data_IF_709007711496
#
_entry.id   IF_709007711496
#
_cell.length_a   1.000
_cell.length_b   1.000
_cell.length_c   1.000
_cell.angle_alpha   90.00
_cell.angle_beta   90.00
_cell.angle_gamma   90.00
#
_symmetry.space_group_name_H-M   'P 1'
#
loop_
_entity.id
_entity.type
_entity.pdbx_description
1 polymer ?
#
# COMPACT_ATOMS: atom_id res chain seq x y z
N UNK A 1 46.80 -51.44 57.01
CA UNK A 1 45.83 -50.40 56.33
C UNK A 1 44.34 -50.38 56.98
N UNK A 2 43.87 -49.35 57.16
CA UNK A 2 42.25 -49.49 58.39
C UNK A 2 42.79 -49.61 59.08
N UNK A 3 42.51 -48.04 60.01
CA UNK A 3 41.79 -48.01 61.54
C UNK A 3 40.81 -46.90 61.36
N UNK A 4 39.68 -46.86 61.69
CA UNK A 4 38.96 -45.55 61.81
C UNK A 4 38.81 -44.99 63.52
N UNK A 5 38.14 -44.05 63.48
CA UNK A 5 37.01 -43.61 64.35
C UNK A 5 36.82 -42.14 64.15
N UNK A 6 35.46 -42.01 64.67
CA UNK A 6 34.31 -41.18 65.09
C UNK A 6 34.94 -40.17 66.00
N UNK A 7 34.14 -38.65 65.70
CA UNK A 7 33.80 -37.45 67.07
C UNK A 7 32.78 -37.12 66.40
N UNK A 8 31.54 -37.36 67.74
CA UNK A 8 30.36 -36.56 67.60
C UNK A 8 31.12 -35.33 68.16
N UNK A 9 30.51 -34.34 67.84
CA UNK A 9 30.13 -33.13 68.86
C UNK A 9 28.39 -32.33 68.39
N UNK A 10 28.16 -31.87 69.52
CA UNK A 10 26.89 -31.93 70.02
C UNK A 10 26.14 -30.35 69.88
N UNK A 11 24.72 -30.24 69.83
CA UNK A 11 23.44 -29.26 70.30
C UNK A 11 24.10 -27.57 69.35
N UNK A 12 22.84 -26.88 69.61
CA UNK A 12 21.25 -27.29 69.99
C UNK A 12 20.64 -26.01 68.72
N UNK A 13 19.57 -26.66 69.45
CA UNK A 13 18.02 -25.96 69.20
C UNK A 13 17.83 -24.35 68.68
N UNK A 14 17.04 -24.15 67.09
CA UNK A 14 15.90 -23.71 67.57
C UNK A 14 15.02 -23.90 66.63
N UNK A 15 13.81 -23.83 67.69
CA UNK A 15 12.10 -23.78 67.27
C UNK A 15 11.93 -22.31 66.00
N UNK A 16 11.70 -22.46 65.14
CA UNK A 16 10.99 -21.16 64.34
C UNK A 16 9.65 -21.87 64.23
N UNK A 17 8.30 -20.91 64.70
CA UNK A 17 7.19 -21.17 64.33
C UNK A 17 6.63 -21.06 62.76
N UNK A 18 6.20 -22.03 61.86
CA UNK A 18 5.56 -22.49 60.77
C UNK A 18 4.16 -21.12 60.81
N UNK A 19 4.07 -19.97 60.67
CA UNK A 19 2.97 -19.81 60.36
C UNK A 19 2.12 -20.36 58.57
N UNK A 20 1.15 -20.53 58.88
CA UNK A 20 0.32 -20.94 57.66
C UNK A 20 0.02 -19.71 57.04
N UNK A 21 1.21 -19.59 55.98
CA UNK A 21 0.32 -18.62 54.71
C UNK A 21 -0.63 -19.28 53.88
N UNK A 22 -1.74 -19.61 53.33
CA UNK A 22 -2.06 -19.75 52.06
C UNK A 22 -1.11 -18.51 51.19
N UNK A 23 -1.11 -19.80 49.77
CA UNK A 23 -0.44 -19.10 48.96
C UNK A 23 -1.62 -18.16 48.20
N UNK A 24 -0.92 -16.75 47.91
CA UNK A 24 -1.69 -16.62 46.98
C UNK A 24 -1.83 -16.67 45.66
N UNK A 25 -2.78 -16.57 44.78
CA UNK A 25 -3.02 -16.96 43.13
C UNK A 25 -1.71 -16.05 42.48
N UNK A 26 -0.80 -17.18 41.97
CA UNK A 26 -0.39 -17.00 40.59
C UNK A 26 -0.47 -16.06 39.30
N UNK A 27 -0.66 -14.63 39.49
CA UNK A 27 -0.85 -14.11 38.48
C UNK A 27 -0.04 -14.12 37.14
N UNK A 28 -0.53 -14.98 36.42
CA UNK A 28 -0.31 -15.50 35.53
C UNK A 28 -0.46 -14.44 34.56
N UNK A 29 0.79 -13.45 33.51
CA UNK A 29 0.68 -12.45 33.11
C UNK A 29 0.23 -12.98 32.08
N UNK A 30 -0.81 -11.94 31.22
CA UNK A 30 -1.23 -12.69 30.07
C UNK A 30 -0.36 -11.64 29.45
N UNK A 31 0.69 -12.27 28.78
CA UNK A 31 1.36 -11.48 27.54
C UNK A 31 0.33 -11.35 26.21
N UNK A 32 0.25 -10.12 26.43
CA UNK A 32 -0.91 -9.05 25.43
C UNK A 32 -0.21 -9.51 23.90
N UNK A 33 -0.82 -10.19 23.21
CA UNK A 33 -0.11 -10.44 21.93
C UNK A 33 -0.89 -9.41 21.28
N UNK A 34 0.24 -8.53 21.32
CA UNK A 34 0.05 -6.76 20.60
C UNK A 34 -0.05 -7.27 19.04
N UNK A 35 -1.79 -7.68 18.25
CA UNK A 35 -1.87 -7.76 17.29
C UNK A 35 -0.88 -6.76 16.06
N UNK A 36 0.47 -7.05 15.73
CA UNK A 36 0.90 -6.42 14.61
C UNK A 36 -0.20 -5.95 13.63
N UNK A 37 0.71 -4.07 13.71
CA UNK A 37 -0.45 -3.56 12.67
C UNK A 37 -0.42 -3.88 11.43
N UNK A 38 -1.34 -3.76 10.30
CA UNK A 38 -1.35 -4.36 9.10
C UNK A 38 -0.19 -3.49 8.47
N UNK A 39 1.01 -4.82 7.84
CA UNK A 39 1.99 -3.90 6.71
C UNK A 39 1.66 -2.61 6.37
N UNK A 40 0.25 -2.23 6.17
CA UNK A 40 -0.07 -0.58 5.02
C UNK A 40 -0.09 0.14 6.08
N UNK A 41 -0.18 0.11 7.44
CA UNK A 41 0.08 0.72 8.59
C UNK A 41 1.05 1.27 8.54
N UNK A 42 1.96 0.45 8.85
CA UNK A 42 3.60 0.65 9.06
C UNK A 42 4.30 1.56 7.61
N UNK A 43 4.07 1.01 6.49
CA UNK A 43 4.28 2.08 5.35
C UNK A 43 3.85 3.25 5.65
N UNK A 44 2.37 3.61 6.71
CA UNK A 44 1.67 4.85 6.55
C UNK A 44 2.17 5.58 7.43
N UNK A 45 2.79 5.11 8.73
CA UNK A 45 3.67 5.73 9.62
C UNK A 45 4.96 5.80 8.79
N UNK A 46 5.70 5.04 7.96
CA UNK A 46 6.24 6.01 7.61
C UNK A 46 6.57 6.91 6.84
N UNK A 47 5.45 7.48 5.95
CA UNK A 47 4.98 8.29 5.14
C UNK A 47 5.04 9.68 5.87
N UNK A 48 4.67 10.03 7.20
CA UNK A 48 4.21 10.79 7.86
C UNK A 48 5.32 11.36 8.35
N UNK A 49 6.32 10.59 8.84
CA UNK A 49 8.06 10.51 9.12
C UNK A 49 8.84 11.56 8.21
N UNK A 50 8.47 11.19 6.82
CA UNK A 50 9.35 11.18 5.53
C UNK A 50 8.81 12.43 5.13
N UNK A 51 7.35 12.67 5.19
CA UNK A 51 6.57 13.97 4.49
C UNK A 51 7.16 15.03 5.61
N UNK A 52 7.34 15.15 6.53
CA UNK A 52 7.45 16.56 7.52
C UNK A 52 8.53 16.47 7.48
N UNK A 53 9.54 15.93 7.15
CA UNK A 53 11.16 16.13 6.74
C UNK A 53 11.37 17.15 5.87
N UNK A 54 10.51 17.07 4.68
CA UNK A 54 10.67 18.09 3.15
C UNK A 54 9.70 19.37 3.53
N UNK A 55 8.70 19.11 4.62
CA UNK A 55 7.99 20.54 4.94
C UNK A 55 8.80 21.41 5.88
N UNK A 56 9.51 20.68 6.75
CA UNK A 56 10.07 21.46 7.20
C UNK A 56 11.34 22.61 6.62
N UNK A 57 11.48 21.93 5.05
CA UNK A 57 12.83 22.61 4.47
C UNK A 57 11.83 24.07 3.27
N UNK A 58 10.56 23.73 3.11
CA UNK A 58 9.99 24.82 2.30
C UNK A 58 8.80 25.54 2.83
N UNK A 59 8.86 25.44 4.35
CA UNK A 59 7.86 26.15 4.92
C UNK A 59 8.70 27.67 5.63
N UNK A 60 9.62 28.35 4.85
CA UNK A 60 9.98 29.34 5.54
C UNK A 60 9.98 30.41 4.39
N UNK A 61 8.21 30.83 3.40
CA UNK A 61 8.13 31.76 2.88
C UNK A 61 6.87 31.63 2.76
N UNK A 62 5.67 32.52 3.01
CA UNK A 62 4.66 33.17 2.96
C UNK A 62 3.48 32.16 2.81
N UNK A 63 2.02 32.80 3.65
CA UNK A 63 1.51 33.60 3.61
C UNK A 63 0.18 33.79 3.76
N UNK A 64 -0.77 34.46 4.42
CA UNK A 64 -2.40 34.17 5.02
C UNK A 64 -3.02 34.43 4.30
N UNK A 65 -4.06 33.74 3.31
CA UNK A 65 -5.20 35.17 2.79
C UNK A 65 -6.69 33.54 3.05
N UNK A 66 -7.37 33.98 3.50
CA UNK A 66 -8.79 33.12 3.69
C UNK A 66 -9.66 33.91 2.64
N UNK A 67 -10.52 32.77 2.01
CA UNK A 67 -11.84 33.79 0.94
C UNK A 67 -12.61 32.11 0.99
N UNK A 68 -14.01 32.45 1.33
CA UNK A 68 -14.80 31.77 1.38
C UNK A 68 -15.41 31.21 -0.59
N UNK A 69 -15.39 29.96 -1.01
CA UNK A 69 -16.37 30.25 -1.83
C UNK A 69 -17.15 28.73 -2.19
N UNK A 70 -18.37 28.68 -2.80
CA UNK A 70 -19.93 27.33 -2.38
C UNK A 70 -18.93 26.35 -3.16
N UNK A 71 -19.55 25.52 -3.50
CA UNK A 71 -19.38 24.16 -3.59
C UNK A 71 -19.43 23.99 -5.15
N UNK A 72 -18.34 24.35 -6.27
CA UNK A 72 -18.35 23.92 -7.14
C UNK A 72 -18.17 22.05 -7.06
N UNK A 73 -18.82 21.54 -7.84
CA UNK A 73 -18.78 20.36 -8.11
C UNK A 73 -17.56 19.79 -8.88
N UNK A 74 -16.89 19.26 -8.15
CA UNK A 74 -15.17 19.18 -8.99
C UNK A 74 -15.21 18.81 -9.72
N UNK A 75 -14.35 19.18 -11.28
CA UNK A 75 -14.43 18.32 -12.13
C UNK A 75 -13.78 17.03 -12.21
N UNK A 76 -14.24 15.90 -12.68
CA UNK A 76 -14.08 14.01 -12.35
C UNK A 76 -12.37 14.31 -13.17
N UNK A 77 -11.70 14.28 -12.09
CA UNK A 77 -10.38 13.72 -12.67
C UNK A 77 -9.88 12.59 -13.17
N UNK A 78 -10.16 12.21 -14.41
CA UNK A 78 -9.98 10.96 -14.68
C UNK A 78 -8.35 10.76 -13.98
N UNK A 79 -7.80 9.88 -13.15
CA UNK A 79 -6.70 9.62 -12.81
C UNK A 79 -5.66 8.66 -14.27
N UNK A 80 -4.74 8.70 -14.23
CA UNK A 80 -4.04 8.26 -15.33
C UNK A 80 -4.38 6.42 -15.26
N UNK A 81 -4.45 5.81 -16.32
CA UNK A 81 -4.42 4.02 -16.09
C UNK A 81 -2.80 3.54 -15.50
N UNK A 82 -2.97 2.56 -14.71
CA UNK A 82 -1.37 2.35 -13.90
C UNK A 82 -0.47 1.60 -15.29
N UNK A 83 0.68 1.79 -14.94
CA UNK A 83 1.74 1.30 -15.38
C UNK A 83 1.25 0.05 -16.45
N UNK A 84 1.48 -0.29 -18.01
CA UNK A 84 1.34 -1.01 -18.78
C UNK A 84 1.79 -1.71 -18.80
N UNK A 85 2.39 -3.26 -19.04
CA UNK A 85 2.66 -4.10 -19.77
C UNK A 85 1.81 -4.95 -20.69
N UNK A 86 2.20 -4.96 -22.12
CA UNK A 86 1.03 -5.66 -22.97
C UNK A 86 1.41 -6.95 -23.18
N UNK A 87 0.76 -7.98 -22.92
CA UNK A 87 0.28 -9.28 -23.49
C UNK A 87 -1.08 -9.56 -24.41
N UNK A 88 -1.34 -10.58 -24.74
CA UNK A 88 -2.54 -10.81 -26.35
C UNK A 88 -3.88 -11.55 -25.66
N UNK A 89 -5.09 -11.04 -26.20
CA UNK A 89 -6.20 -12.27 -26.21
C UNK A 89 -6.78 -13.54 -26.75
N UNK A 90 -7.28 -13.71 -26.22
CA UNK A 90 -8.20 -15.21 -26.72
C UNK A 90 -9.49 -15.68 -26.02
N UNK A 91 -10.71 -15.40 -27.30
CA UNK A 91 -12.02 -15.78 -26.40
C UNK A 91 -12.71 -17.03 -27.03
N UNK A 92 -13.64 -17.60 -26.44
CA UNK A 92 -14.10 -18.59 -26.77
C UNK A 92 -15.71 -18.63 -26.07
N UNK A 93 -16.95 -19.12 -26.54
CA UNK A 93 -18.08 -19.09 -25.94
C UNK A 93 -19.19 -20.02 -25.64
N UNK A 94 -19.58 -20.27 -24.75
CA UNK A 94 -21.19 -20.91 -24.77
C UNK A 94 -21.17 -22.23 -23.94
N UNK A 95 -21.97 -23.14 -22.76
CA UNK A 95 -23.50 -22.80 -22.99
C UNK A 95 -24.21 -22.92 -21.81
N UNK A 96 -25.52 -22.72 -21.38
CA UNK A 96 -25.47 -22.66 -19.92
C UNK A 96 -26.23 -24.49 -19.09
N UNK A 97 -25.34 -24.73 -18.08
CA UNK A 97 -25.55 -25.67 -16.97
C UNK A 97 -25.48 -24.25 -15.54
N UNK A 98 -26.22 -24.87 -14.34
CA UNK A 98 -26.05 -23.96 -13.18
C UNK A 98 -25.64 -22.37 -12.93
N UNK A 99 -26.50 -21.85 -13.73
CA UNK A 99 -26.11 -20.22 -13.60
C UNK A 99 -24.39 -20.00 -13.23
N UNK A 100 -23.85 -20.53 -14.46
CA UNK A 100 -22.34 -20.47 -14.92
C UNK A 100 -21.59 -18.88 -14.09
N UNK A 101 -20.89 -19.53 -13.47
CA UNK A 101 -20.48 -17.99 -12.69
C UNK A 101 -19.50 -17.23 -13.77
N UNK A 102 -20.11 -15.82 -14.27
CA UNK A 102 -19.70 -15.21 -15.70
C UNK A 102 -18.11 -15.48 -15.60
N UNK A 103 -17.35 -15.16 -16.68
CA UNK A 103 -15.99 -15.33 -16.97
C UNK A 103 -15.39 -14.14 -16.09
N UNK A 104 -15.87 -13.22 -16.08
CA UNK A 104 -15.63 -12.12 -14.71
C UNK A 104 -15.70 -12.92 -13.42
N UNK A 105 -16.90 -13.35 -12.73
CA UNK A 105 -16.94 -13.76 -11.90
C UNK A 105 -15.83 -14.76 -11.05
N UNK A 106 -16.00 -15.79 -12.23
CA UNK A 106 -14.53 -16.56 -12.42
C UNK A 106 -13.11 -16.00 -11.84
N UNK A 107 -12.98 -15.34 -13.11
CA UNK A 107 -11.46 -14.48 -12.50
C UNK A 107 -11.25 -13.61 -11.27
N UNK A 108 -12.87 -13.04 -10.84
CA UNK A 108 -12.49 -12.11 -9.50
C UNK A 108 -12.09 -13.27 -8.67
N UNK A 109 -13.02 -14.47 -8.74
CA UNK A 109 -12.26 -15.30 -7.49
C UNK A 109 -10.69 -15.84 -7.65
N UNK A 110 -10.09 -16.03 -8.62
CA UNK A 110 -8.96 -16.26 -9.00
C UNK A 110 -8.15 -15.37 -8.72
N UNK A 111 -8.40 -13.92 -8.87
CA UNK A 111 -7.28 -12.91 -8.29
C UNK A 111 -7.39 -12.90 -6.71
N UNK A 112 -9.13 -13.29 -6.00
CA UNK A 112 -8.91 -13.40 -4.66
C UNK A 112 -8.17 -14.54 -4.00
N UNK A 113 -7.73 -15.99 -4.58
CA UNK A 113 -7.38 -16.54 -4.56
C UNK A 113 -5.43 -16.15 -4.27
N UNK A 114 -5.14 -15.28 -5.59
CA UNK A 114 -3.76 -15.00 -5.50
C UNK A 114 -3.77 -14.14 -4.44
N UNK A 115 -4.53 -12.98 -4.09
CA UNK A 115 -4.45 -12.02 -3.25
C UNK A 115 -4.33 -12.46 -1.92
N UNK A 116 -5.09 -13.61 -1.41
CA UNK A 116 -4.98 -14.14 0.26
C UNK A 116 -3.73 -14.86 0.55
N UNK A 117 -2.97 -14.88 -0.48
CA UNK A 117 -1.43 -15.29 -0.92
C UNK A 117 -0.69 -14.55 -0.08
N UNK A 118 -0.97 -13.38 0.27
CA UNK A 118 0.16 -12.33 1.12
C UNK A 118 -1.07 -11.45 2.50
N UNK A 119 0.33 -10.88 2.91
CA UNK A 119 -0.76 -10.20 3.73
C UNK A 119 -1.54 -8.27 3.09
N UNK A 120 -0.61 -8.36 2.37
CA UNK A 120 -0.96 -7.14 1.42
C UNK A 120 -2.16 -6.86 0.48
N UNK A 121 -2.22 -8.87 -0.30
CA UNK A 121 -3.26 -8.84 -0.78
C UNK A 121 -4.34 -8.56 -0.26
N UNK A 122 -4.59 -9.75 1.07
CA UNK A 122 -5.45 -9.78 2.33
C UNK A 122 -6.04 -8.36 2.47
N UNK A 123 -5.52 -7.68 2.65
CA UNK A 123 -5.41 -5.98 2.74
C UNK A 123 -6.18 -5.19 2.26
N UNK A 124 -5.68 -5.20 0.46
CA UNK A 124 -6.38 -5.10 -0.29
C UNK A 124 -7.81 -5.49 -0.42
N UNK A 125 -8.03 -6.70 -0.22
CA UNK A 125 -9.32 -7.13 -0.34
C UNK A 125 -10.16 -6.69 0.94
N UNK A 126 -9.32 -6.97 1.93
CA UNK A 126 -10.34 -5.87 3.06
C UNK A 126 -10.67 -4.67 2.78
N UNK A 127 -9.75 -3.52 2.18
CA UNK A 127 -10.20 -2.11 1.94
C UNK A 127 -11.88 -2.61 0.58
N UNK A 128 -11.60 -3.29 -0.06
CA UNK A 128 -13.15 -3.49 -1.28
C UNK A 128 -14.18 -3.85 -0.48
N UNK A 129 -14.19 -4.62 0.56
CA UNK A 129 -14.78 -5.37 1.11
C UNK A 129 -15.32 -4.30 2.07
N UNK A 130 -14.32 -3.54 2.99
CA UNK A 130 -14.75 -1.83 3.87
C UNK A 130 -15.55 -1.22 2.97
N UNK A 131 -15.25 -0.85 2.28
CA UNK A 131 -15.55 -0.08 1.13
C UNK A 131 -16.79 0.07 0.36
N UNK A 132 -17.15 -1.02 -0.13
CA UNK A 132 -17.90 -2.17 -0.83
C UNK A 132 -18.02 -0.96 -2.23
N UNK A 133 -16.55 -0.88 -2.83
CA UNK A 133 -15.84 -0.72 -4.06
C UNK A 133 -15.77 -2.10 -5.13
N UNK A 134 -16.76 -1.78 -5.99
CA UNK A 134 -17.30 -2.12 -7.29
C UNK A 134 -15.68 -2.79 -8.10
N UNK A 135 -15.68 -3.78 -8.91
CA UNK A 135 -14.40 -4.08 -9.28
C UNK A 135 -15.08 -4.35 -10.76
N UNK A 136 -14.59 -3.91 -12.17
CA UNK A 136 -14.99 -4.02 -13.55
C UNK A 136 -13.62 -4.61 -13.90
N UNK A 137 -13.97 -5.64 -14.18
CA UNK A 137 -13.19 -6.71 -14.65
C UNK A 137 -12.96 -6.85 -16.74
N UNK A 138 -14.30 -6.38 -16.98
CA UNK A 138 -14.52 -6.61 -18.62
C UNK A 138 -13.90 -4.80 -18.96
N UNK A 139 -13.41 -4.12 -18.44
CA UNK A 139 -13.17 -3.18 -18.99
C UNK A 139 -12.25 -2.85 -20.23
N UNK A 140 -12.87 -2.18 -21.21
CA UNK A 140 -11.42 -2.36 -22.63
C UNK A 140 -11.25 -0.94 -22.73
N UNK A 141 -10.42 -0.30 -21.92
CA UNK A 141 -9.82 0.80 -21.38
C UNK A 141 -8.67 0.56 -21.76
N UNK A 142 -7.66 1.56 -21.85
CA UNK A 142 -6.22 1.86 -22.31
C UNK A 142 -5.15 1.46 -21.25
N UNK A 143 -5.66 1.20 -19.75
CA UNK A 143 -5.31 0.16 -19.13
C UNK A 143 -6.27 0.41 -17.64
N UNK A 144 -5.99 0.23 -16.15
CA UNK A 144 -6.57 0.06 -15.25
C UNK A 144 -6.71 1.32 -14.35
N UNK A 145 -7.78 1.78 -13.98
CA UNK A 145 -8.24 2.90 -13.27
C UNK A 145 -9.24 2.91 -11.81
N UNK A 146 -8.41 2.94 -10.61
CA UNK A 146 -9.47 3.56 -9.55
C UNK A 146 -10.25 5.11 -9.99
N UNK A 147 -11.83 5.09 -10.37
CA UNK A 147 -12.82 5.94 -10.93
C UNK A 147 -13.29 6.67 -9.24
N UNK A 148 -12.41 7.88 -8.85
CA UNK A 148 -13.37 8.95 -7.67
C UNK A 148 -14.51 9.28 -8.30
N UNK A 149 -15.18 9.78 -7.55
CA UNK A 149 -14.96 10.07 -5.86
C UNK A 149 -15.26 8.78 -5.11
N UNK A 150 -15.29 8.82 -4.03
CA UNK A 150 -15.30 7.52 -2.88
C UNK A 150 -17.00 7.41 -3.35
N UNK A 151 -17.63 6.12 -3.04
CA UNK A 151 -16.57 4.42 -2.70
C UNK A 151 -16.43 4.34 -4.33
N UNK A 152 -16.72 5.14 -5.50
CA UNK A 152 -15.61 5.29 -7.00
C UNK A 152 -15.94 3.70 -7.40
N UNK A 153 -15.47 3.12 -8.46
CA UNK A 153 -15.39 1.75 -9.25
C UNK A 153 -13.81 2.04 -9.71
N UNK A 154 -13.46 0.34 -9.46
CA UNK A 154 -12.05 0.04 -10.00
C UNK A 154 -12.55 -0.73 -11.41
N UNK A 155 -11.70 -0.47 -12.70
CA UNK A 155 -11.52 -0.63 -13.53
C UNK A 155 -10.51 -1.60 -14.03
N UNK A 156 -10.69 -2.79 -13.82
CA UNK A 156 -9.24 -3.34 -14.64
C UNK A 156 -9.44 -3.70 -15.83
N UNK A 157 -8.47 -3.73 -17.00
CA UNK A 157 -7.95 -3.88 -18.26
C UNK A 157 -8.30 -5.08 -18.41
N UNK A 158 -9.38 -5.73 -19.27
CA UNK A 158 -9.76 -7.04 -19.46
C UNK A 158 -8.96 -8.19 -20.08
N UNK A 159 -7.87 -7.46 -20.51
CA UNK A 159 -6.73 -8.12 -21.14
C UNK A 159 -5.71 -8.79 -19.76
N UNK A 160 -5.79 -8.13 -18.98
CA UNK A 160 -5.09 -8.45 -17.91
C UNK A 160 -5.21 -9.75 -17.40
N UNK A 161 -4.23 -10.77 -16.98
CA UNK A 161 -4.05 -12.14 -16.82
C UNK A 161 -4.65 -11.97 -15.27
N UNK A 162 -5.08 -13.11 -14.94
CA UNK A 162 -5.23 -12.94 -13.33
C UNK A 162 -3.80 -12.54 -12.32
N UNK A 163 -3.04 -12.79 -12.83
CA UNK A 163 -1.90 -12.28 -11.62
C UNK A 163 -1.41 -11.01 -11.97
N UNK A 164 -1.81 -10.45 -13.38
CA UNK A 164 -1.63 -9.02 -13.48
C UNK A 164 -2.94 -8.04 -13.00
N UNK A 165 -3.90 -8.98 -13.19
CA UNK A 165 -5.51 -8.17 -12.38
C UNK A 165 -5.12 -8.33 -10.79
N UNK A 166 -4.42 -9.06 -9.82
CA UNK A 166 -4.20 -8.71 -9.20
C UNK A 166 -3.47 -8.17 -8.35
N UNK A 167 -2.47 -7.80 -9.10
CA UNK A 167 -1.59 -6.67 -8.93
C UNK A 167 -2.08 -5.30 -8.91
N UNK A 168 -2.72 -5.35 -10.22
CA UNK A 168 -3.40 -3.81 -10.00
C UNK A 168 -4.13 -3.73 -9.45
N UNK A 169 -4.79 -4.63 -9.19
CA UNK A 169 -5.95 -4.09 -7.70
C UNK A 169 -5.54 -4.33 -6.61
N UNK A 170 -4.32 -4.12 -6.32
CA UNK A 170 -3.60 -3.79 -5.05
C UNK A 170 -3.88 -2.54 -5.42
N UNK A 171 -3.32 -1.86 -6.82
CA UNK A 171 -3.08 -0.85 -6.70
C UNK A 171 -4.06 0.06 -6.61
N UNK A 172 -5.09 -0.45 -7.22
CA UNK A 172 -6.25 0.53 -7.39
C UNK A 172 -6.93 0.52 -5.84
N UNK A 173 -6.86 -0.50 -5.05
CA UNK A 173 -7.23 -0.36 -3.69
C UNK A 173 -6.62 0.32 -2.89
N UNK A 174 -5.77 0.93 -2.95
CA UNK A 174 -4.64 1.66 -2.14
C UNK A 174 -5.43 3.07 -2.71
N UNK A 175 -5.63 3.13 -4.04
CA UNK A 175 -5.92 4.72 -4.61
C UNK A 175 -7.86 4.69 -4.00
N UNK A 176 -8.53 3.97 -3.50
CA UNK A 176 -10.03 3.57 -3.71
C UNK A 176 -10.07 4.16 -2.29
N UNK A 177 -9.11 3.19 -0.91
CA UNK A 177 -8.56 3.52 0.23
C UNK A 177 -8.49 5.40 0.42
N UNK A 178 -7.73 5.82 -0.10
CA UNK A 178 -6.92 7.26 -0.25
C UNK A 178 -8.14 7.97 -0.14
N UNK A 179 -8.93 7.48 -1.89
CA UNK A 179 -10.37 8.68 -2.17
C UNK A 179 -11.53 8.22 -0.92
N UNK A 180 -11.68 7.42 -0.41
CA UNK A 180 -12.47 7.07 1.42
C UNK A 180 -11.86 7.44 2.19
N UNK A 181 -10.83 7.77 2.61
CA UNK A 181 -10.37 8.41 3.60
C UNK A 181 -10.22 9.81 3.46
N UNK A 182 -10.54 10.56 2.51
CA UNK A 182 -10.32 11.62 2.11
C UNK A 182 -8.81 12.43 2.50
N UNK A 183 -7.69 11.07 1.93
CA UNK A 183 -6.29 11.25 1.96
C UNK A 183 -5.72 11.67 0.74
N UNK A 184 -6.72 11.53 -0.62
CA UNK A 184 -6.28 11.67 -1.91
C UNK A 184 -5.74 13.63 -1.55
N UNK A 185 -4.98 13.72 -2.46
CA UNK A 185 -4.55 15.17 -2.67
C UNK A 185 -6.24 15.73 -3.79
N UNK A 186 -6.56 16.97 -2.78
CA UNK A 186 -7.66 17.93 -2.93
C UNK A 186 -7.33 18.67 -4.22
N UNK A 187 -7.42 19.07 -5.32
CA UNK A 187 -6.72 19.90 -6.23
C UNK A 187 -7.14 21.33 -6.14
N UNK A 188 -8.26 21.41 -5.77
CA UNK A 188 -9.16 23.01 -5.52
C UNK A 188 -8.07 23.53 -3.98
N UNK A 189 -7.81 23.02 -3.07
CA UNK A 189 -7.00 23.20 -1.57
C UNK A 189 -5.49 23.32 -2.12
N UNK A 190 -4.53 22.40 -2.67
CA UNK A 190 -3.72 22.44 -2.52
C UNK A 190 -2.85 23.51 -3.36
N UNK A 191 -1.89 23.83 -3.34
CA UNK A 191 -0.53 24.45 -4.64
C UNK A 191 -0.07 23.45 -5.35
N UNK A 192 0.09 23.52 -6.27
CA UNK A 192 0.21 22.90 -7.31
C UNK A 192 1.52 22.11 -7.23
N UNK A 193 2.51 22.46 -6.58
CA UNK A 193 3.70 21.70 -6.07
C UNK A 193 3.32 20.62 -5.24
N UNK A 194 2.35 20.71 -3.87
CA UNK A 194 1.91 20.33 -2.92
C UNK A 194 0.84 18.98 -3.76
N UNK A 195 0.09 19.79 -4.47
CA UNK A 195 -0.44 18.57 -5.23
C UNK A 195 0.08 17.59 -6.14
N UNK A 196 1.33 17.67 -6.98
CA UNK A 196 1.76 16.73 -7.27
C UNK A 196 2.59 16.11 -6.56
N UNK A 197 3.21 16.37 -5.73
CA UNK A 197 4.13 16.01 -4.40
C UNK A 197 2.83 15.00 -4.02
N UNK A 198 1.49 15.33 -3.72
CA UNK A 198 0.84 14.19 -2.67
C UNK A 198 0.25 13.28 -3.69
N UNK A 199 0.43 13.21 -4.80
CA UNK A 199 -0.19 12.32 -5.53
C UNK A 199 1.14 11.83 -5.93
N UNK A 200 2.21 11.72 -5.92
CA UNK A 200 3.18 10.99 -6.66
C UNK A 200 3.48 10.17 -5.74
N UNK A 201 3.21 10.72 -4.16
CA UNK A 201 3.65 9.91 -3.28
C UNK A 201 2.74 8.92 -2.83
N UNK A 202 1.11 9.15 -3.02
CA UNK A 202 -0.03 8.07 -3.33
C UNK A 202 0.33 7.03 -4.14
N UNK A 203 0.80 7.25 -5.52
CA UNK A 203 1.32 6.57 -6.84
C UNK A 203 2.32 5.79 -6.39
N UNK A 204 3.35 6.15 -5.48
CA UNK A 204 4.78 5.57 -5.39
C UNK A 204 4.08 4.28 -4.24
N UNK A 205 3.30 4.45 -3.60
CA UNK A 205 2.56 3.53 -1.89
C UNK A 205 2.00 2.87 -2.85
N UNK A 206 0.94 2.74 -3.39
CA UNK A 206 0.21 1.84 -4.63
C UNK A 206 1.19 0.89 -5.25
N UNK A 207 2.17 1.58 -5.73
CA UNK A 207 2.93 0.93 -6.22
C UNK A 207 3.99 -0.45 -5.42
N UNK A 208 4.75 0.50 -4.41
CA UNK A 208 5.37 -0.56 -3.48
C UNK A 208 4.27 -1.52 -2.71
N UNK A 209 3.04 -1.65 -2.24
CA UNK A 209 1.96 -2.37 -1.85
C UNK A 209 1.73 -3.27 -3.01
N UNK A 210 1.75 -2.84 -4.38
CA UNK A 210 1.59 -3.83 -5.52
C UNK A 210 3.11 -4.84 -5.54
N UNK A 211 4.33 -4.21 -5.33
CA UNK A 211 5.76 -4.88 -5.04
C UNK A 211 5.20 -5.79 -4.22
N UNK A 212 4.75 -5.89 -2.63
CA UNK A 212 5.00 -6.26 -1.54
C UNK A 212 3.95 -7.53 -1.65
N UNK A 213 2.82 -7.45 -2.09
CA UNK A 213 1.70 -8.64 -2.41
C UNK A 213 2.40 -9.44 -2.83
N UNK A 214 3.40 -9.01 -3.96
CA UNK A 214 3.92 -10.35 -4.31
C UNK A 214 5.06 -10.98 -3.82
N UNK A 215 6.06 -10.42 -3.18
CA UNK A 215 7.24 -10.86 -2.82
C UNK A 215 6.92 -11.22 -0.87
N UNK A 216 5.51 -10.81 -0.17
CA UNK A 216 5.36 -11.59 0.87
C UNK A 216 4.34 -13.07 0.37
N UNK A 217 4.11 -13.38 -0.75
CA UNK A 217 4.16 -14.82 -1.00
C UNK A 217 5.70 -15.70 -0.83
N UNK A 218 4.46 -17.58 -0.52
CA UNK A 218 5.59 -18.27 -0.53
C UNK A 218 6.35 -18.59 -2.45
N UNK A 219 7.54 -18.86 -2.39
CA UNK A 219 8.30 -18.87 -3.22
C UNK A 219 7.93 -19.79 -4.23
N UNK A 220 6.91 -20.71 -3.87
CA UNK A 220 6.22 -21.41 -4.90
C UNK A 220 5.38 -20.53 -5.70
N UNK A 221 4.70 -19.88 -4.64
CA UNK A 221 3.14 -18.82 -4.95
C UNK A 221 4.10 -17.89 -6.04
N UNK A 222 5.14 -17.72 -6.15
CA UNK A 222 5.48 -16.68 -6.99
C UNK A 222 6.35 -17.35 -8.36
N UNK A 223 6.06 -18.82 -8.94
CA UNK A 223 6.91 -19.18 -9.29
C UNK A 223 4.87 -19.11 -10.87
N UNK A 224 5.08 -18.09 -11.46
CA UNK A 224 3.61 -17.44 -12.72
C UNK A 224 3.70 -16.35 -12.57
N UNK A 225 3.78 -15.60 -11.47
CA UNK A 225 3.27 -14.20 -10.84
C UNK A 225 4.33 -13.31 -11.39
N UNK A 226 3.74 -12.44 -12.21
CA UNK A 226 4.40 -11.63 -13.44
C UNK A 226 4.59 -10.08 -12.81
N UNK A 227 5.32 -9.60 -12.01
CA UNK A 227 4.85 -8.44 -11.53
C UNK A 227 5.71 -7.45 -12.45
N UNK A 228 6.22 -5.92 -12.44
CA UNK A 228 6.39 -4.94 -13.49
C UNK A 228 7.87 -5.22 -12.87
N UNK A 229 8.98 -6.34 -13.40
CA UNK A 229 10.20 -6.88 -12.99
C UNK A 229 11.33 -5.66 -12.43
N UNK A 230 10.99 -4.91 -13.40
CA UNK A 230 12.06 -3.10 -13.37
C UNK A 230 11.83 -2.58 -12.10
N UNK A 231 10.63 -2.70 -11.60
CA UNK A 231 9.96 -1.88 -10.37
C UNK A 231 10.26 -2.64 -9.14
N UNK A 232 10.12 -3.94 -9.37
CA UNK A 232 10.33 -4.93 -8.02
C UNK A 232 11.78 -5.01 -7.89
N UNK A 233 13.09 -5.55 -9.20
CA UNK A 233 14.55 -5.15 -8.92
C UNK A 233 14.61 -3.89 -8.30
N UNK A 234 14.83 -2.43 -8.97
CA UNK A 234 14.43 -1.39 -8.09
C UNK A 234 14.32 -1.30 -6.44
N UNK A 235 13.38 -1.67 -5.90
CA UNK A 235 12.83 -1.61 -4.65
C UNK A 235 13.77 -2.72 -4.28
N UNK A 236 14.42 -4.14 -4.16
CA UNK A 236 14.81 -4.92 -3.84
C UNK A 236 16.45 -4.79 -3.78
N UNK A 237 16.67 -3.81 -4.66
CA UNK A 237 18.44 -3.20 -4.69
C UNK A 237 18.52 -2.29 -3.85
N UNK A 238 17.62 -1.42 -3.81
CA UNK A 238 17.67 -0.39 -2.92
C UNK A 238 17.58 -0.50 -1.15
N UNK A 239 16.41 -1.32 -1.45
CA UNK A 239 16.70 -2.04 0.10
C UNK A 239 17.80 -3.33 0.90
N UNK A 240 17.85 -3.92 0.02
CA UNK A 240 19.39 -4.49 0.17
C UNK A 240 20.52 -3.91 0.38
N UNK A 241 20.78 -2.67 -0.72
CA UNK A 241 21.83 -1.79 -0.81
C UNK A 241 22.01 -1.31 1.19
N UNK A 242 20.70 -0.31 1.24
CA UNK A 242 20.32 -0.40 3.37
C UNK A 242 20.89 -0.82 3.79
N UNK A 243 20.00 -1.78 3.93
CA UNK A 243 20.66 -3.53 4.51
C UNK A 243 22.01 -3.65 4.76
N UNK A 244 22.82 -3.90 3.95
CA UNK A 244 24.19 -3.85 3.71
C UNK A 244 25.50 -2.62 4.47
N UNK A 245 24.31 -1.60 4.47
CA UNK A 245 25.02 -0.19 5.32
C UNK A 245 24.47 -0.20 6.15
N UNK A 246 23.92 -1.55 6.71
CA UNK A 246 23.36 -1.71 8.35
C UNK A 246 22.57 -0.44 8.72
N UNK A 247 21.94 -0.37 7.84
CA UNK A 247 21.00 0.55 7.66
C UNK A 247 19.84 -0.54 8.98
N UNK A 248 18.75 -0.29 9.92
CA UNK A 248 17.46 -0.67 10.33
C UNK A 248 16.39 -1.23 9.21
N UNK A 249 15.78 -2.44 9.78
CA UNK A 249 14.75 -2.15 8.61
C UNK A 249 13.88 -1.26 8.24
N UNK A 250 13.59 -0.67 9.18
CA UNK A 250 12.28 0.75 8.71
C UNK A 250 13.42 1.43 7.58
N UNK A 251 14.55 2.35 8.13
CA UNK A 251 15.37 3.14 7.06
C UNK A 251 15.62 1.84 5.41
N UNK A 252 15.89 0.76 5.58
CA UNK A 252 15.55 0.27 4.24
C UNK A 252 14.53 0.30 3.84
N UNK A 253 13.46 0.01 3.90
CA UNK A 253 11.69 -0.06 3.53
C UNK A 253 12.03 1.73 2.69
N UNK A 254 12.43 2.57 3.18
CA UNK A 254 12.25 4.00 3.08
C UNK A 254 13.01 4.19 2.12
N UNK A 255 14.37 3.37 1.64
CA UNK A 255 15.24 3.83 0.76
C UNK A 255 14.79 3.44 -0.48
N UNK A 256 13.67 1.91 -0.44
CA UNK A 256 13.62 1.31 -1.59
C UNK A 256 12.13 1.93 -1.89
N UNK A 257 11.25 2.45 -1.04
CA UNK A 257 10.32 3.49 -1.19
C UNK A 257 11.01 4.37 -2.24
N UNK A 258 11.74 5.35 -1.34
CA UNK A 258 12.34 6.08 -2.17
C UNK A 258 12.94 5.64 -3.37
N UNK A 259 13.53 4.52 -3.77
CA UNK A 259 13.62 4.51 -5.14
C UNK A 259 12.71 4.06 -5.66
N UNK A 260 11.42 4.00 -5.56
CA UNK A 260 10.51 4.10 -6.77
C UNK A 260 9.81 5.79 -6.42
N UNK A 261 9.93 6.01 -5.91
CA UNK A 261 9.51 7.24 -5.88
C UNK A 261 9.98 8.10 -6.53
N UNK A 262 11.28 7.83 -7.33
CA UNK A 262 12.14 8.65 -7.72
C UNK A 262 12.07 7.99 -9.19
N UNK A 263 11.72 7.03 -9.43
CA UNK A 263 11.37 6.12 -11.08
C UNK A 263 10.13 7.35 -11.16
N UNK A 264 9.08 7.47 -10.74
CA UNK A 264 8.28 8.57 -10.84
C UNK A 264 8.91 10.23 -11.39
N UNK A 265 9.44 10.77 -10.66
CA UNK A 265 10.35 11.94 -11.49
C UNK A 265 11.52 11.67 -12.45
N UNK A 266 11.89 10.50 -12.39
CA UNK A 266 13.61 10.38 -13.47
C UNK A 266 13.01 9.87 -14.74
N UNK A 267 12.01 9.94 -14.94
CA UNK A 267 10.89 8.73 -15.80
C UNK A 267 11.10 7.63 -16.78
N UNK A 268 11.60 7.32 -15.75
CA UNK A 268 11.32 5.64 -15.27
C UNK A 268 9.98 5.45 -15.60
N UNK A 269 9.31 5.90 -15.13
CA UNK A 269 8.02 5.75 -15.49
C UNK A 269 6.92 6.82 -15.93
N UNK A 270 6.30 6.27 -16.77
CA UNK A 270 5.32 7.24 -17.66
C UNK A 270 3.94 6.92 -17.59
N UNK A 271 2.75 7.80 -17.78
CA UNK A 271 1.67 7.32 -17.79
C UNK A 271 1.10 6.79 -19.02
N UNK A 272 0.58 5.58 -18.96
CA UNK A 272 0.09 4.81 -19.91
C UNK A 272 -0.71 5.14 -20.69
N UNK A 273 -1.42 6.09 -21.36
CA UNK A 273 -2.34 6.82 -21.59
C UNK A 273 -1.98 8.13 -22.53
N UNK A 274 -0.84 9.12 -21.75
CA UNK A 274 -0.42 9.90 -22.48
C UNK A 274 1.02 9.82 -22.74
N UNK A 275 1.45 9.25 -21.65
CA UNK A 275 2.69 8.84 -22.21
C UNK A 275 3.95 9.74 -21.40
N UNK A 276 3.68 10.82 -20.88
CA UNK A 276 4.05 11.91 -20.40
C UNK A 276 4.39 11.33 -19.10
N UNK A 277 5.75 11.69 -18.51
CA UNK A 277 6.00 12.25 -16.86
C UNK A 277 5.17 12.26 -15.88
N UNK A 278 5.12 11.41 -15.08
CA UNK A 278 3.79 11.52 -13.68
C UNK A 278 3.50 13.01 -13.18
N UNK A 279 4.96 13.64 -13.37
CA UNK A 279 5.16 15.18 -12.22
C UNK A 279 4.21 16.00 -13.42
N UNK A 280 4.64 16.23 -14.40
CA UNK A 280 4.05 16.37 -15.56
C UNK A 280 2.63 16.55 -15.70
N UNK A 281 2.02 14.94 -15.79
CA UNK A 281 0.73 14.76 -15.86
C UNK A 281 -0.31 15.30 -14.77
N UNK A 282 0.11 15.53 -13.32
CA UNK A 282 -0.18 15.79 -12.60
C UNK A 282 -0.17 17.47 -12.61
N UNK A 283 0.90 18.05 -12.66
CA UNK A 283 1.34 19.87 -13.28
C UNK A 283 -0.22 19.94 -14.05
N UNK A 284 0.13 19.70 -15.22
CA UNK A 284 -1.22 19.50 -16.19
C UNK A 284 -2.52 19.71 -16.17
N UNK A 285 -3.03 18.38 -15.09
CA UNK A 285 -4.06 18.31 -14.58
C UNK A 285 -4.25 19.52 -13.59
N UNK A 286 -3.25 19.49 -12.90
CA UNK A 286 -3.92 21.07 -11.55
C UNK A 286 -4.07 22.47 -12.04
N UNK A 287 -2.98 22.54 -13.66
CA UNK A 287 -3.15 23.67 -14.32
C UNK A 287 -4.28 24.16 -14.85
N UNK A 288 -4.86 22.52 -15.89
CA UNK A 288 -6.62 22.78 -15.75
C UNK A 288 -7.34 23.18 -15.34
N UNK A 289 -7.22 22.95 -13.92
CA UNK A 289 -8.55 23.07 -12.88
C UNK A 289 -7.94 25.00 -12.26
N UNK A 290 -6.87 25.47 -12.66
CA UNK A 290 -6.50 26.80 -11.86
C UNK A 290 -6.57 27.64 -12.66
N UNK A 291 -5.90 27.11 -14.30
CA UNK A 291 -6.14 28.34 -15.63
C UNK A 291 -7.81 29.26 -15.42
N UNK A 292 -7.37 30.55 -15.19
CA UNK A 292 -9.01 31.47 -15.56
C UNK A 292 -9.00 30.90 -16.90
N UNK A 293 -10.75 31.04 -17.46
CA UNK A 293 -10.63 31.10 -18.84
C UNK A 293 -10.26 32.08 -19.75
N UNK A 294 -9.74 31.61 -20.72
CA UNK A 294 -9.10 32.66 -21.49
C UNK A 294 -10.28 33.45 -21.72
N UNK A 295 -10.35 35.12 -21.44
CA UNK A 295 -10.75 35.99 -21.58
C UNK A 295 -10.89 36.04 -23.73
N UNK A 296 -12.43 35.87 -23.27
CA UNK A 296 -12.79 35.75 -24.98
C UNK A 296 -12.45 37.39 -25.22
N UNK A 297 -12.06 37.60 -26.49
CA UNK A 297 -11.90 38.73 -26.87
C UNK A 297 -12.71 38.96 -27.89
N UNK A 298 -14.37 39.59 -27.13
CA UNK A 298 -15.22 40.05 -27.57
C UNK A 298 -15.13 41.34 -28.70
#
# INVERSE_FOLDING_TARGET
>A
MSHARTTVSNTPSSEVSASRRSPAPERVAAEGFEAEAPAFSRLAALQRTAGNQAVQRMLRGGGTATGHRLPAVAPRLQRHDGPTVLSPEGEDKGKAKAAEKTPEAKKMEDIRAVLDKSPVGKAALAILDKYKVPVDLAYPGPGSVYQPPAPGKIKILATKTVEQAAFTLVHEANHAEASNQSKTADINKLGRAEYVKSMLDEETTSTVNAILSKTGMSADDQKGVKSAPLLQARYEKAKKAALDAKKSAEEAEKAAWQSIRDAFTDGTLVTSNTKEAYDVYYGKAWDKVHKPPAKEEL
#
